data_IF_742767515070
#
_entry.id   IF_742767515070
#
_cell.length_a   1.000
_cell.length_b   1.000
_cell.length_c   1.000
_cell.angle_alpha   90.00
_cell.angle_beta   90.00
_cell.angle_gamma   90.00
#
_symmetry.space_group_name_H-M   'P 1'
#
loop_
_entity.id
_entity.type
_entity.pdbx_description
1 polymer ?
#
# COMPACT_ATOMS: atom_id res chain seq x y z
N UNK A 1 -0.23 -11.81 -12.19
CA UNK A 1 -0.03 -10.46 -12.18
C UNK A 1 0.79 -9.51 -12.19
N UNK A 2 1.33 -9.32 -10.69
CA UNK A 2 1.90 -8.23 -10.52
C UNK A 2 3.03 -7.96 -11.19
N UNK A 3 4.00 -9.19 -11.46
CA UNK A 3 5.31 -9.64 -11.96
C UNK A 3 5.05 -9.33 -13.93
N UNK A 4 3.62 -8.96 -14.46
CA UNK A 4 3.56 -8.71 -15.69
C UNK A 4 2.98 -7.28 -16.14
N UNK A 5 3.45 -6.26 -15.28
CA UNK A 5 2.64 -5.13 -14.79
C UNK A 5 4.06 -4.61 -15.02
N UNK A 6 4.37 -3.34 -15.46
CA UNK A 6 6.04 -2.58 -15.27
C UNK A 6 6.01 -1.36 -13.96
N UNK A 7 5.31 -1.35 -13.46
CA UNK A 7 5.23 -0.74 -11.93
C UNK A 7 4.21 -1.49 -11.57
N UNK A 8 4.61 -2.09 -10.44
CA UNK A 8 3.16 -2.69 -9.29
C UNK A 8 3.20 -1.76 -8.28
N UNK A 9 1.77 -1.92 -8.34
CA UNK A 9 1.13 -1.09 -7.24
C UNK A 9 0.28 -1.80 -6.18
N UNK A 10 0.14 -0.63 -4.75
CA UNK A 10 -0.51 -1.24 -3.99
C UNK A 10 -1.12 0.08 -3.49
N UNK A 11 -2.35 -0.51 -2.55
CA UNK A 11 -2.75 1.20 -1.83
C UNK A 11 -3.11 1.00 -0.25
N UNK A 12 -2.31 2.39 0.49
CA UNK A 12 -2.31 2.31 1.88
C UNK A 12 -3.31 2.74 2.09
N UNK A 13 -4.86 2.45 2.04
CA UNK A 13 -6.00 3.23 2.57
C UNK A 13 -6.35 4.00 3.73
N UNK A 14 -5.93 2.85 4.69
CA UNK A 14 -5.66 3.13 5.98
C UNK A 14 -3.86 3.02 6.17
N UNK A 15 -3.81 2.47 7.66
CA UNK A 15 -2.46 2.12 8.14
C UNK A 15 -2.62 0.75 8.29
N UNK A 16 -2.66 -0.04 7.08
CA UNK A 16 -2.33 -0.83 6.51
C UNK A 16 -0.66 -1.45 5.45
N UNK A 17 0.05 -1.33 6.00
CA UNK A 17 1.46 -0.90 4.73
C UNK A 17 1.69 -2.11 4.42
N UNK A 18 1.23 -3.14 5.05
CA UNK A 18 1.52 -4.96 5.18
C UNK A 18 0.87 -5.17 3.33
N UNK A 19 -0.22 -4.56 3.05
CA UNK A 19 -0.60 -4.99 1.70
C UNK A 19 0.24 -4.55 0.71
N UNK A 20 1.19 -3.87 0.50
CA UNK A 20 2.85 -3.43 -0.15
C UNK A 20 3.28 -4.65 -0.19
N UNK A 21 3.58 -5.45 0.30
CA UNK A 21 4.64 -7.17 0.36
C UNK A 21 3.99 -8.05 -0.72
N UNK A 22 3.02 -7.33 -1.45
CA UNK A 22 2.30 -8.43 -2.54
C UNK A 22 2.89 -7.79 -3.89
N UNK A 23 2.74 -6.61 -3.97
CA UNK A 23 3.13 -6.10 -5.29
C UNK A 23 4.29 -5.56 -5.20
N UNK A 24 5.40 -5.66 -4.21
CA UNK A 24 6.71 -5.94 -3.91
C UNK A 24 7.21 -6.90 -4.44
N UNK A 25 6.66 -7.96 -3.83
CA UNK A 25 7.50 -9.56 -4.38
C UNK A 25 6.66 -9.75 -5.54
N UNK A 26 5.78 -9.48 -6.25
CA UNK A 26 5.88 -9.70 -7.95
C UNK A 26 6.53 -8.61 -8.45
N UNK A 27 6.95 -7.32 -7.81
CA UNK A 27 7.91 -6.67 -8.60
C UNK A 27 9.54 -7.22 -8.39
N UNK A 28 9.92 -7.95 -7.39
CA UNK A 28 11.62 -8.60 -6.99
C UNK A 28 11.50 -9.73 -7.45
N UNK A 29 10.53 -10.24 -7.61
CA UNK A 29 10.32 -11.36 -8.63
C UNK A 29 10.41 -11.44 -10.13
N UNK A 30 9.99 -10.41 -10.72
CA UNK A 30 9.73 -10.10 -11.74
C UNK A 30 10.69 -9.12 -12.85
N UNK A 31 11.42 -8.91 -12.26
CA UNK A 31 13.06 -8.22 -12.07
C UNK A 31 12.29 -6.56 -12.16
N UNK A 32 11.35 -5.79 -11.48
CA UNK A 32 10.48 -4.62 -11.88
C UNK A 32 11.32 -3.73 -10.93
N UNK A 33 11.90 -2.87 -11.27
CA UNK A 33 12.98 -1.52 -10.42
C UNK A 33 11.86 -1.15 -9.83
N UNK A 34 10.29 -0.70 -9.73
CA UNK A 34 9.81 0.53 -9.45
C UNK A 34 8.45 -0.42 -8.33
N UNK A 35 7.89 0.44 -7.60
CA UNK A 35 7.01 -0.52 -6.78
C UNK A 35 6.46 1.08 -6.04
N UNK A 36 5.18 1.00 -6.76
CA UNK A 36 4.46 2.43 -6.21
C UNK A 36 3.38 1.47 -4.66
N UNK A 37 2.95 2.73 -3.93
CA UNK A 37 1.25 2.23 -3.38
C UNK A 37 0.81 4.26 -3.34
N UNK A 38 -0.12 4.45 -3.90
CA UNK A 38 -1.75 5.12 -3.66
C UNK A 38 -1.35 5.11 -1.84
N UNK A 39 -1.15 6.44 -1.41
CA UNK A 39 -1.04 5.89 0.23
C UNK A 39 -1.30 7.70 0.49
N UNK A 40 -2.26 7.34 1.77
CA UNK A 40 -2.79 8.81 2.48
C UNK A 40 -4.18 8.75 2.73
N UNK A 41 -4.81 7.76 1.90
CA UNK A 41 -6.59 8.23 1.25
C UNK A 41 -7.36 8.22 3.05
N UNK A 42 -6.71 7.92 3.49
CA UNK A 42 -7.54 7.56 4.99
C UNK A 42 -6.98 7.60 6.63
N UNK A 43 -5.88 8.09 6.38
CA UNK A 43 -5.08 8.26 7.50
C UNK A 43 -5.37 7.74 8.47
N UNK A 44 -6.14 8.33 8.92
CA UNK A 44 -7.42 8.41 10.16
C UNK A 44 -8.55 7.18 10.53
N UNK A 45 -8.92 7.00 9.00
CA UNK A 45 -9.99 6.19 9.26
C UNK A 45 -11.53 6.52 7.99
N UNK A 46 -12.03 5.74 7.66
CA UNK A 46 -12.93 6.52 6.35
C UNK A 46 -14.39 7.09 7.62
N UNK A 47 -14.65 8.01 6.71
CA UNK A 47 -15.85 8.94 7.16
C UNK A 47 -17.14 8.40 6.71
N UNK A 48 -18.49 8.31 7.44
CA UNK A 48 -19.68 7.42 6.67
C UNK A 48 -20.17 9.31 6.13
N UNK A 49 -20.26 8.62 4.57
CA UNK A 49 -20.91 9.61 3.66
C UNK A 49 -22.66 10.27 3.93
N UNK A 50 -22.24 11.50 4.16
CA UNK A 50 -21.71 12.85 3.48
C UNK A 50 -20.60 13.14 4.74
N UNK A 51 -19.18 13.33 4.34
CA UNK A 51 -17.80 13.16 5.11
C UNK A 51 -18.16 14.97 5.77
N UNK A 52 -17.79 15.05 6.79
CA UNK A 52 -17.73 15.99 7.69
C UNK A 52 -16.62 15.41 8.75
N UNK A 53 -15.46 14.66 8.01
CA UNK A 53 -14.75 14.30 9.17
C UNK A 53 -14.15 15.07 9.93
N UNK A 54 -14.67 15.09 11.47
CA UNK A 54 -13.71 15.67 12.28
C UNK A 54 -11.65 15.85 12.34
N UNK A 55 -11.51 14.86 11.07
CA UNK A 55 -9.62 15.10 10.94
C UNK A 55 -9.33 15.99 10.07
N UNK A 56 -10.56 16.01 8.88
CA UNK A 56 -10.34 16.85 8.15
C UNK A 56 -9.30 18.11 8.52
N UNK A 57 -8.45 18.16 7.36
CA UNK A 57 -7.80 19.61 7.83
C UNK A 57 -6.97 19.55 9.57
N UNK A 58 -6.60 18.45 9.74
CA UNK A 58 -5.93 17.93 10.95
C UNK A 58 -4.62 17.32 10.69
N UNK A 59 -4.47 16.76 9.96
CA UNK A 59 -3.21 15.58 9.36
C UNK A 59 -2.45 15.91 10.06
N UNK A 60 -1.15 15.52 10.53
CA UNK A 60 0.16 15.94 10.86
C UNK A 60 1.41 15.06 10.16
N UNK A 61 2.36 16.05 9.72
CA UNK A 61 3.04 15.11 9.15
C UNK A 61 3.89 14.30 9.53
N UNK A 62 4.07 14.02 10.58
CA UNK A 62 4.59 12.86 11.40
C UNK A 62 3.62 11.26 11.31
N UNK A 63 2.19 11.62 11.38
CA UNK A 63 1.41 10.72 11.29
C UNK A 63 1.44 10.34 9.38
N UNK A 64 1.58 10.88 8.59
CA UNK A 64 1.91 10.76 7.13
C UNK A 64 3.33 10.05 7.04
N UNK A 65 4.63 10.67 7.91
CA UNK A 65 5.62 10.17 7.84
C UNK A 65 5.49 8.52 8.26
N UNK A 66 4.78 8.28 9.55
CA UNK A 66 4.75 6.86 10.03
C UNK A 66 4.23 5.66 8.94
N UNK A 67 3.38 6.25 8.44
CA UNK A 67 2.58 5.48 7.17
C UNK A 67 3.76 5.52 6.22
N UNK A 68 4.40 6.53 5.40
CA UNK A 68 5.20 6.56 4.54
C UNK A 68 6.79 5.27 4.95
N UNK A 69 7.19 5.46 5.78
CA UNK A 69 8.44 5.32 6.48
C UNK A 69 7.52 3.07 6.54
N UNK A 70 6.43 3.19 7.33
CA UNK A 70 5.99 1.75 7.10
C UNK A 70 5.43 0.98 5.75
N UNK A 71 5.10 1.89 4.49
CA UNK A 71 5.35 1.41 3.42
C UNK A 71 6.18 1.09 2.86
N UNK A 72 7.23 2.22 2.57
CA UNK A 72 8.35 1.61 1.85
C UNK A 72 9.52 0.41 2.85
N UNK A 73 9.32 0.25 4.28
CA UNK A 73 9.49 -0.85 4.63
C UNK A 73 9.26 -2.40 4.44
N UNK A 74 7.60 -2.27 3.81
CA UNK A 74 6.95 -3.29 3.27
C UNK A 74 7.22 -3.39 1.51
N UNK A 75 8.52 -2.80 1.17
CA UNK A 75 8.86 -2.88 -0.39
C UNK A 75 8.26 -2.04 -1.24
N UNK A 76 7.89 -1.36 -0.97
CA UNK A 76 7.46 -0.06 -1.78
C UNK A 76 8.50 1.28 -2.10
N UNK A 77 8.90 1.67 -3.26
CA UNK A 77 10.14 2.79 -3.05
C UNK A 77 9.20 4.14 -4.18
N UNK A 78 8.36 4.18 -4.48
CA UNK A 78 7.47 5.39 -4.95
C UNK A 78 5.98 5.65 -4.30
N UNK A 79 5.93 6.99 -3.55
CA UNK A 79 4.65 6.95 -3.07
C UNK A 79 4.52 7.64 -4.39
N UNK A 80 3.00 7.54 -4.46
CA UNK A 80 1.69 8.31 -4.95
C UNK A 80 0.95 8.96 -3.85
N UNK A 81 0.86 10.43 -3.81
CA UNK A 81 -0.24 11.02 -2.86
C UNK A 81 -1.56 10.58 -3.17
N UNK A 82 -2.40 10.32 -2.36
CA UNK A 82 -3.85 10.36 -2.64
C UNK A 82 -4.22 11.35 -1.12
N UNK A 83 -4.52 12.79 -1.85
CA UNK A 83 -4.72 13.31 -2.94
C UNK A 83 -5.14 14.67 -2.20
N UNK A 84 -4.53 15.26 -4.41
CA UNK A 84 -5.00 16.46 -4.13
C UNK A 84 -6.67 16.86 -5.00
N UNK A 85 -7.63 16.95 -4.05
CA UNK A 85 -8.96 17.07 -4.61
C UNK A 85 -9.16 18.36 -6.13
N UNK A 86 -9.81 18.25 -6.80
CA UNK A 86 -10.16 19.04 -7.72
C UNK A 86 -12.06 19.81 -7.21
N UNK A 87 -12.03 20.84 -6.30
CA UNK A 87 -13.33 21.60 -6.26
C UNK A 87 -13.76 22.72 -7.16
N UNK A 88 -15.15 22.42 -7.81
CA UNK A 88 -15.45 23.75 -8.74
C UNK A 88 -15.83 24.69 -7.42
N UNK A 89 -15.64 26.19 -7.62
CA UNK A 89 -16.04 26.90 -6.94
C UNK A 89 -17.17 27.09 -6.22
N UNK A 90 -17.65 27.34 -5.50
CA UNK A 90 -19.28 27.28 -5.22
C UNK A 90 -19.65 25.80 -5.12
N UNK A 91 -19.17 24.50 -5.87
CA UNK A 91 -19.45 23.30 -5.27
C UNK A 91 -19.58 22.86 -3.99
N UNK A 92 -20.33 21.77 -3.47
CA UNK A 92 -20.26 21.01 -2.08
C UNK A 92 -19.04 20.31 -2.06
N UNK A 93 -17.94 20.77 -1.37
CA UNK A 93 -16.93 20.05 -0.91
C UNK A 93 -17.16 19.01 -0.34
N UNK A 94 -17.78 18.33 -0.59
CA UNK A 94 -17.64 16.86 0.51
C UNK A 94 -16.73 15.71 -0.06
N UNK A 95 -15.61 15.65 0.46
CA UNK A 95 -14.37 14.76 -0.41
C UNK A 95 -14.69 13.58 0.96
N UNK A 96 -14.28 12.57 0.91
CA UNK A 96 -14.53 11.08 2.04
C UNK A 96 -13.17 10.79 2.00
N UNK A 97 -12.31 10.78 1.65
CA UNK A 97 -11.30 10.71 2.26
C UNK A 97 -10.45 12.34 3.37
N UNK A 98 -9.72 11.58 3.91
CA UNK A 98 -9.38 12.40 4.99
C UNK A 98 -8.02 13.24 4.94
N UNK A 99 -7.34 13.06 4.08
CA UNK A 99 -6.22 13.72 3.45
C UNK A 99 -6.43 14.19 2.16
N UNK A 100 -6.31 15.85 2.46
CA UNK A 100 -6.15 16.84 1.33
C UNK A 100 -4.77 17.06 1.19
N UNK A 101 -4.06 17.07 -0.10
CA UNK A 101 -3.23 17.75 0.11
C UNK A 101 -3.52 18.80 -1.15
N UNK A 102 -3.25 20.25 -0.29
CA UNK A 102 -3.32 21.61 -1.10
C UNK A 102 -3.07 22.55 -0.39
N UNK A 103 -3.29 23.95 -1.32
CA UNK A 103 -2.49 24.95 -0.33
C UNK A 103 -3.09 25.58 0.55
N UNK A 104 -4.32 25.33 1.30
CA UNK A 104 -5.11 25.25 2.29
C UNK A 104 -5.00 24.10 3.73
N UNK A 105 -3.85 22.90 3.03
CA UNK A 105 -4.12 21.91 3.86
C UNK A 105 -2.98 21.95 5.07
N UNK A 106 -3.63 21.21 6.46
CA UNK A 106 -2.99 21.76 7.55
C UNK A 106 -1.44 21.50 7.85
N UNK A 107 -0.60 20.98 7.33
CA UNK A 107 0.41 20.58 6.98
C UNK A 107 1.60 21.59 5.60
N UNK A 108 0.99 22.40 5.12
CA UNK A 108 1.53 23.23 3.91
C UNK A 108 2.91 23.26 3.94
N UNK A 109 3.12 23.91 5.04
CA UNK A 109 4.94 23.90 5.15
C UNK A 109 5.62 23.14 5.37
N UNK A 110 4.95 21.77 5.61
CA UNK A 110 5.75 20.69 5.77
C UNK A 110 5.58 19.76 4.05
N UNK A 111 4.88 20.04 3.44
CA UNK A 111 5.10 19.67 2.18
C UNK A 111 6.17 19.19 1.31
N UNK A 112 7.19 20.49 1.47
CA UNK A 112 8.17 20.61 0.63
C UNK A 112 9.17 19.63 0.93
N UNK A 113 9.92 20.00 2.54
CA UNK A 113 10.19 19.27 3.80
C UNK A 113 10.16 17.34 2.99
N UNK A 114 8.81 17.49 3.76
CA UNK A 114 8.70 15.64 3.51
C UNK A 114 8.73 15.16 2.05
N UNK A 115 8.51 15.76 0.98
CA UNK A 115 8.27 15.44 0.00
C UNK A 115 10.06 15.33 -0.68
N UNK A 116 10.94 15.68 -0.04
CA UNK A 116 12.43 15.48 -0.59
C UNK A 116 12.71 14.51 1.03
N UNK A 117 12.09 14.37 1.65
CA UNK A 117 12.57 13.03 2.69
C UNK A 117 12.06 11.67 2.01
N UNK A 118 10.66 11.93 1.73
CA UNK A 118 10.46 10.62 0.67
C UNK A 118 10.89 10.34 -0.78
N UNK A 119 11.65 11.22 -1.57
CA UNK A 119 12.47 11.16 -2.45
C UNK A 119 13.72 10.58 -2.19
N UNK A 120 14.68 11.20 -1.19
CA UNK A 120 15.60 10.79 -0.72
C UNK A 120 15.45 8.98 -0.36
N UNK A 121 14.58 8.68 0.26
CA UNK A 121 14.39 7.32 0.94
C UNK A 121 13.73 6.46 -0.69
N UNK A 122 13.39 6.93 -1.39
CA UNK A 122 13.02 6.25 -2.49
C UNK A 122 14.16 6.15 -3.06
N UNK A 123 15.21 7.15 -3.73
CA UNK A 123 16.48 6.98 -3.87
C UNK A 123 17.16 5.78 -3.92
N UNK A 124 17.56 5.67 -2.41
CA UNK A 124 17.96 4.78 -2.00
C UNK A 124 17.56 3.57 -1.94
N UNK A 125 15.65 3.30 -2.31
CA UNK A 125 15.72 1.83 -2.19
C UNK A 125 15.28 1.30 -3.70
N UNK A 126 15.52 2.59 -4.83
CA UNK A 126 15.75 1.76 -5.35
C UNK A 126 17.51 1.95 -6.30
N UNK A 127 18.57 1.92 -5.59
CA UNK A 127 19.57 1.50 -5.99
C UNK A 127 20.12 0.09 -5.80
N UNK A 128 19.39 -0.38 -5.55
CA UNK A 128 20.22 -1.81 -4.85
C UNK A 128 19.09 -3.16 -5.58
N UNK A 129 18.96 -3.92 -4.89
CA UNK A 129 18.19 -5.34 -5.33
C UNK A 129 17.43 -5.87 -3.71
N UNK A 130 16.23 -6.19 -4.11
CA UNK A 130 15.32 -6.28 -2.96
C UNK A 130 16.31 -7.69 -2.28
N UNK A 131 16.72 -7.72 -1.06
CA UNK A 131 16.79 -9.14 -0.18
C UNK A 131 15.87 -10.01 0.16
N UNK A 132 16.16 -10.89 -0.27
CA UNK A 132 14.87 -12.02 0.37
C UNK A 132 15.97 -13.62 0.79
N UNK A 133 14.96 -13.96 2.20
CA UNK A 133 15.76 -15.46 2.24
C UNK A 133 14.51 -16.11 2.63
N UNK A 134 13.49 -15.78 2.30
CA UNK A 134 12.58 -16.92 2.61
C UNK A 134 11.15 -16.63 1.70
N UNK A 135 11.24 -18.02 0.68
CA UNK A 135 9.61 -17.59 0.61
C UNK A 135 8.42 -18.28 1.01
N UNK A 136 7.42 -17.57 1.00
CA UNK A 136 5.91 -17.77 1.66
C UNK A 136 5.17 -18.30 0.82
N UNK A 137 4.47 -19.17 0.50
CA UNK A 137 3.80 -19.41 -0.66
C UNK A 137 2.29 -18.89 0.01
N UNK A 138 1.68 -18.30 -1.33
CA UNK A 138 0.10 -17.44 -1.14
C UNK A 138 -0.17 -19.39 -1.80
N UNK A 139 -1.96 -19.43 -1.55
CA UNK A 139 -2.49 -20.21 -2.07
C UNK A 139 -3.52 -19.77 -2.94
N UNK A 140 -3.35 -19.21 -3.79
CA UNK A 140 -4.11 -18.26 -4.54
C UNK A 140 -4.80 -19.29 -5.40
N UNK A 141 -5.12 -20.84 -5.91
CA UNK A 141 -5.43 -21.55 -6.36
C UNK A 141 -6.72 -21.74 -5.83
N UNK A 142 -6.05 -22.29 -4.01
CA UNK A 142 -7.09 -22.46 -2.97
C UNK A 142 -8.39 -21.17 -2.79
N UNK A 143 -7.74 -20.48 -2.74
CA UNK A 143 -8.94 -19.00 -2.89
C UNK A 143 -9.60 -18.70 -3.96
N UNK A 144 -9.28 -18.96 -5.17
CA UNK A 144 -10.07 -19.80 -6.36
C UNK A 144 -10.94 -20.69 -5.94
N UNK A 145 -10.97 -21.66 -5.75
CA UNK A 145 -11.53 -22.50 -5.93
C UNK A 145 -12.48 -22.84 -4.40
N UNK A 146 -12.29 -21.74 -3.62
CA UNK A 146 -13.66 -21.37 -2.68
C UNK A 146 -14.68 -21.02 -3.54
N UNK A 147 -16.08 -21.08 -2.95
CA UNK A 147 -17.33 -21.10 -3.45
C UNK A 147 -17.52 -19.54 -3.58
N UNK A 148 -18.64 -18.74 -3.96
CA UNK A 148 -18.79 -17.71 -4.37
C UNK A 148 -18.59 -16.95 -2.73
N UNK A 149 -18.13 -15.51 -2.44
CA UNK A 149 -18.29 -14.64 -1.48
C UNK A 149 -19.66 -14.77 -1.13
N UNK A 150 -19.73 -15.07 0.23
CA UNK A 150 -21.02 -14.78 1.38
C UNK A 150 -21.55 -13.12 0.77
N UNK A 151 -22.61 -12.89 0.61
CA UNK A 151 -23.41 -11.59 -0.03
C UNK A 151 -23.07 -10.47 0.91
N UNK A 152 -22.78 -11.34 2.45
CA UNK A 152 -22.60 -9.92 3.45
C UNK A 152 -21.10 -9.70 2.95
N UNK A 153 -20.46 -9.93 2.65
CA UNK A 153 -18.86 -9.57 1.97
C UNK A 153 -18.78 -9.13 0.63
N UNK A 154 -19.61 -9.40 0.09
CA UNK A 154 -19.71 -8.33 -1.89
C UNK A 154 -20.38 -6.95 -1.51
N UNK A 155 -20.35 -6.16 -0.57
CA UNK A 155 -20.03 -5.16 -0.24
C UNK A 155 -18.89 -4.53 0.30
N UNK A 156 -18.73 -2.98 -0.68
CA UNK A 156 -17.44 -2.47 -0.13
C UNK A 156 -17.35 -2.33 1.86
N UNK A 157 -18.55 -2.00 2.14
CA UNK A 157 -18.51 -2.22 3.66
C UNK A 157 -18.53 -3.34 4.00
N UNK A 158 -18.35 -4.38 3.67
CA UNK A 158 -18.24 -5.44 4.15
C UNK A 158 -17.13 -6.82 3.67
N UNK A 159 -16.21 -6.20 2.77
CA UNK A 159 -15.42 -6.57 2.24
C UNK A 159 -14.36 -6.12 3.59
N UNK A 160 -14.16 -6.96 4.45
CA UNK A 160 -12.84 -7.19 5.46
C UNK A 160 -12.04 -8.15 4.23
N UNK A 161 -11.26 -7.47 3.75
CA UNK A 161 -10.36 -7.89 2.57
C UNK A 161 -9.58 -9.12 3.37
N UNK A 162 -10.27 -10.31 3.34
CA UNK A 162 -10.05 -11.31 4.09
C UNK A 162 -8.01 -11.76 3.46
N UNK A 163 -8.21 -11.76 2.11
CA UNK A 163 -7.47 -12.32 1.16
C UNK A 163 -6.08 -11.73 1.53
N UNK A 164 -6.24 -10.80 2.20
CA UNK A 164 -4.88 -9.54 2.33
C UNK A 164 -4.14 -10.10 4.03
N UNK A 165 -5.37 -10.01 4.96
CA UNK A 165 -5.47 -10.45 6.15
C UNK A 165 -4.52 -11.45 6.42
N UNK A 166 -4.34 -12.83 5.75
CA UNK A 166 -3.44 -14.26 5.01
C UNK A 166 -1.79 -13.54 4.77
N UNK A 167 -1.75 -12.37 4.17
CA UNK A 167 -0.88 -11.65 3.69
C UNK A 167 0.39 -10.82 4.73
N UNK A 168 -0.62 -11.01 6.51
CA UNK A 168 0.05 -10.40 7.16
C UNK A 168 1.69 -11.52 7.43
N UNK A 169 2.89 -10.09 7.46
CA UNK A 169 4.09 -11.53 8.17
C UNK A 169 3.52 -12.52 9.40
N UNK A 170 4.02 -13.44 9.40
CA UNK A 170 3.36 -14.27 10.52
C UNK A 170 4.65 -14.45 11.49
N UNK A 171 4.43 -14.18 12.99
CA UNK A 171 5.00 -13.83 13.65
C UNK A 171 6.20 -14.77 14.22
N UNK A 172 6.34 -15.48 13.96
CA UNK A 172 7.96 -16.97 13.48
C UNK A 172 8.47 -16.32 12.63
N UNK A 173 8.05 -15.43 11.53
CA UNK A 173 9.33 -14.82 10.42
C UNK A 173 9.16 -13.49 10.90
N UNK A 174 9.41 -12.48 11.82
CA UNK A 174 9.75 -11.82 12.33
C UNK A 174 11.29 -11.38 12.30
N UNK A 175 12.08 -10.66 11.56
CA UNK A 175 13.65 -10.85 11.31
C UNK A 175 14.07 -11.66 10.16
N UNK A 176 13.17 -12.03 9.10
CA UNK A 176 13.49 -12.52 8.38
C UNK A 176 13.03 -11.84 6.98
N UNK A 177 13.40 -11.83 5.95
CA UNK A 177 13.07 -10.56 4.62
C UNK A 177 11.73 -11.53 3.80
N UNK A 178 10.65 -11.86 4.15
CA UNK A 178 9.71 -12.92 3.01
C UNK A 178 9.57 -12.29 1.81
N UNK A 179 9.52 -13.10 1.01
CA UNK A 179 8.82 -12.97 -0.44
C UNK A 179 7.79 -13.50 -0.39
N UNK A 180 6.26 -13.02 -0.89
CA UNK A 180 4.95 -13.87 -1.47
C UNK A 180 5.30 -14.29 -2.67
N UNK A 181 5.29 -15.74 -2.82
CA UNK A 181 5.01 -17.01 -4.34
C UNK A 181 3.96 -17.34 -4.40
N UNK A 182 3.61 -16.77 -5.70
CA UNK A 182 2.56 -17.99 -6.21
C UNK A 182 3.14 -19.28 -6.90
N UNK A 183 2.41 -20.78 -7.37
CA UNK A 183 2.71 -21.68 -7.74
C UNK A 183 3.53 -21.14 -9.16
N UNK A 184 3.28 -20.26 -10.15
CA UNK A 184 3.71 -20.35 -10.46
C UNK A 184 5.46 -20.01 -11.00
N UNK A 185 5.59 -19.64 -9.90
CA UNK A 185 7.15 -18.64 -9.21
C UNK A 185 7.71 -20.07 -8.62
N UNK A 186 6.87 -20.79 -7.80
CA UNK A 186 7.86 -22.12 -7.42
C UNK A 186 7.64 -23.25 -8.75
N UNK A 187 7.11 -23.40 -9.97
CA UNK A 187 7.24 -24.12 -10.82
C UNK A 187 8.86 -23.81 -11.45
N UNK A 188 8.93 -22.68 -11.64
CA UNK A 188 10.48 -22.06 -12.18
C UNK A 188 11.63 -21.65 -11.21
N UNK A 189 11.31 -21.83 -10.05
CA UNK A 189 12.63 -22.20 -9.12
C UNK A 189 13.79 -23.52 -9.08
N UNK A 190 14.74 -22.64 -8.86
CA UNK A 190 15.81 -23.72 -9.06
C UNK A 190 16.57 -23.97 -7.72
N UNK A 191 17.28 -24.43 -7.56
CA UNK A 191 17.77 -24.81 -5.94
C UNK A 191 19.88 -24.83 -6.78
N UNK A 192 19.72 -24.22 -6.45
CA UNK A 192 21.16 -24.00 -6.88
C UNK A 192 22.45 -24.69 -5.37
N UNK A 193 22.86 -26.19 -5.68
CA UNK A 193 23.43 -26.77 -4.88
C UNK A 193 25.42 -26.63 -4.59
#
# INVERSE_FOLDING_TARGET
AFSEVDIPESEALLFEPYFSAIPASGAALGGRPVVTSETFTCIYGYEPWPANSPHHKRERVEDLKLLADAVFANGVNHIVWHGMPFNVEGGNQTFYATTHLGPDCAFVDDVIPFNRYMETVSRYLKSGTTYTDVAVYLPLEDVRMLDRLPDSRQTPAGTYYWEFQDTRRPSHLLGYHPVWVSSHFLEKATIDR
#
